data_IF_239645825407
#
_entry.id   IF_239645825407
#
_cell.length_a   1.000
_cell.length_b   1.000
_cell.length_c   1.000
_cell.angle_alpha   90.00
_cell.angle_beta   90.00
_cell.angle_gamma   90.00
#
_symmetry.space_group_name_H-M   'P 1'
#
loop_
_entity.id
_entity.type
_entity.pdbx_description
1 polymer ?
#
# COMPACT_ATOMS: atom_id res chain seq x y z
N UNK A 1 -3.35 -16.89 -11.31
CA UNK A 1 -2.29 -16.17 -10.27
C UNK A 1 -2.03 -16.12 -8.95
N UNK A 2 -1.72 -16.47 -7.65
CA UNK A 2 -1.74 -15.96 -6.46
C UNK A 2 -0.69 -15.04 -6.15
N UNK A 3 -1.09 -13.96 -5.31
CA UNK A 3 -0.15 -13.55 -4.62
C UNK A 3 0.69 -14.01 -3.99
N UNK A 4 2.20 -14.13 -3.75
CA UNK A 4 2.88 -14.90 -3.46
C UNK A 4 2.75 -14.40 -1.83
N UNK A 5 3.48 -15.30 -0.60
CA UNK A 5 3.86 -14.72 0.29
C UNK A 5 4.55 -13.81 0.84
N UNK A 6 4.60 -12.93 1.41
CA UNK A 6 5.05 -11.49 1.34
C UNK A 6 6.56 -11.69 2.19
N UNK A 7 7.24 -12.23 1.74
CA UNK A 7 8.76 -12.69 2.22
C UNK A 7 9.76 -11.60 0.61
N UNK A 8 10.94 -11.24 1.24
CA UNK A 8 11.50 -10.45 -0.10
C UNK A 8 11.95 -11.03 -1.13
N UNK A 9 12.23 -12.50 -0.83
CA UNK A 9 13.22 -13.56 -2.24
C UNK A 9 11.56 -13.64 -3.20
N UNK A 10 10.26 -14.34 -2.54
CA UNK A 10 9.16 -13.91 -3.24
C UNK A 10 8.51 -13.18 -4.06
N UNK A 11 8.81 -11.84 -3.51
CA UNK A 11 7.85 -10.63 -3.82
C UNK A 11 9.02 -10.00 -5.11
N UNK A 12 10.80 -10.19 -5.05
CA UNK A 12 11.09 -10.09 -5.81
C UNK A 12 10.56 -10.96 -7.06
N UNK A 13 10.79 -12.25 -6.63
CA UNK A 13 10.29 -13.16 -7.87
C UNK A 13 9.36 -13.04 -8.97
N UNK A 14 8.51 -12.92 -8.21
CA UNK A 14 6.80 -12.57 -8.62
C UNK A 14 6.94 -11.33 -9.65
N UNK A 15 7.53 -10.41 -9.34
CA UNK A 15 7.76 -8.95 -10.23
C UNK A 15 8.77 -9.50 -11.41
N UNK A 16 9.95 -10.05 -11.04
CA UNK A 16 10.94 -10.47 -12.37
C UNK A 16 10.00 -11.49 -13.14
N UNK A 17 9.40 -12.03 -12.72
CA UNK A 17 8.31 -13.22 -13.32
C UNK A 17 7.35 -12.19 -14.03
N UNK A 18 6.44 -11.31 -13.80
CA UNK A 18 5.22 -10.81 -14.31
C UNK A 18 5.67 -9.50 -14.87
N UNK A 19 6.15 -8.64 -14.50
CA UNK A 19 7.39 -7.45 -15.06
C UNK A 19 6.38 -6.62 -15.35
N UNK A 20 5.35 -6.36 -14.32
CA UNK A 20 3.87 -5.32 -14.81
C UNK A 20 4.85 -3.77 -14.82
N UNK A 21 3.68 -3.13 -15.87
CA UNK A 21 3.88 -1.75 -15.83
C UNK A 21 3.37 -1.03 -14.58
N UNK A 22 2.49 -1.15 -13.46
CA UNK A 22 1.58 -0.77 -12.83
C UNK A 22 1.04 -1.83 -11.53
N UNK A 23 1.33 -1.76 -10.30
CA UNK A 23 0.64 -2.23 -9.32
C UNK A 23 -0.88 -1.88 -8.97
N UNK A 24 -1.97 -2.65 -8.67
CA UNK A 24 -3.18 -1.91 -7.96
C UNK A 24 -3.48 -3.17 -7.10
N UNK A 25 -3.05 -2.21 -5.79
CA UNK A 25 -3.71 -2.98 -4.50
C UNK A 25 -5.38 -2.33 -3.85
N UNK A 26 -5.91 -3.34 -3.57
CA UNK A 26 -7.13 -2.70 -2.91
C UNK A 26 -7.12 -2.73 -1.46
N UNK A 27 -8.29 -2.24 -0.50
CA UNK A 27 -8.40 -1.48 0.57
C UNK A 27 -7.36 -1.34 1.20
N UNK A 28 -6.91 -2.19 1.63
CA UNK A 28 -5.53 -2.29 3.16
C UNK A 28 -4.60 -3.25 3.01
N UNK A 29 -5.05 -3.79 1.78
CA UNK A 29 -3.42 -4.83 1.36
C UNK A 29 -2.53 -4.01 1.11
N UNK A 30 -1.56 -3.84 2.18
CA UNK A 30 0.06 -3.32 2.58
C UNK A 30 1.12 -4.37 2.80
N UNK A 31 1.62 -4.58 1.66
CA UNK A 31 2.61 -6.26 1.96
C UNK A 31 4.00 -5.48 1.90
N UNK A 32 4.70 -5.23 3.21
CA UNK A 32 5.68 -4.57 3.34
C UNK A 32 7.14 -4.76 2.02
N UNK A 33 6.95 -6.11 1.84
CA UNK A 33 8.41 -6.87 1.01
C UNK A 33 7.60 -6.22 -0.28
N UNK A 34 6.49 -6.79 -0.64
CA UNK A 34 6.12 -6.14 -2.19
C UNK A 34 6.33 -4.97 -2.25
N UNK A 35 5.77 -3.96 -1.49
CA UNK A 35 5.80 -2.49 -1.80
C UNK A 35 7.70 -2.00 -1.97
N UNK A 36 8.59 -2.84 -1.19
CA UNK A 36 10.10 -2.49 -1.26
C UNK A 36 10.49 -3.29 -2.68
N UNK A 37 10.15 -4.34 -3.43
CA UNK A 37 10.08 -4.74 -4.03
C UNK A 37 10.06 -3.99 -5.34
N UNK A 38 8.62 -3.51 -5.78
CA UNK A 38 7.84 -2.93 -6.65
C UNK A 38 8.65 -1.65 -6.62
N UNK A 39 9.32 -0.89 -5.52
CA UNK A 39 10.04 -0.12 -5.90
C UNK A 39 11.72 -0.01 -6.42
N UNK A 40 12.41 -1.14 -6.58
CA UNK A 40 13.34 -1.69 -6.85
C UNK A 40 13.08 -2.07 -7.96
N UNK A 41 12.17 -2.81 -8.37
CA UNK A 41 11.85 -3.07 -10.04
C UNK A 41 10.87 -1.59 -10.52
N UNK A 42 11.02 -0.78 -10.02
CA UNK A 42 10.62 0.56 -10.87
C UNK A 42 9.31 0.70 -11.15
N UNK A 43 8.36 -0.47 -10.10
CA UNK A 43 6.87 -0.86 -10.55
C UNK A 43 6.33 0.37 -9.64
N UNK A 44 5.45 1.39 -10.40
CA UNK A 44 4.18 2.22 -9.53
C UNK A 44 3.29 1.31 -8.71
N UNK A 45 3.35 1.70 -7.56
CA UNK A 45 1.87 0.85 -7.39
C UNK A 45 0.80 1.64 -6.82
N UNK A 46 -0.60 1.46 -6.92
CA UNK A 46 -1.46 2.49 -6.07
C UNK A 46 -2.46 1.82 -5.48
N UNK A 47 -2.56 2.60 -4.56
CA UNK A 47 -3.50 2.00 -3.58
C UNK A 47 -5.08 2.52 -4.34
N UNK A 48 -5.96 1.54 -4.33
CA UNK A 48 -7.45 1.64 -4.94
C UNK A 48 -8.10 1.66 -4.05
N UNK A 49 -9.28 2.75 -3.53
CA UNK A 49 -11.07 2.15 -2.90
C UNK A 49 -10.09 2.06 -1.08
N UNK A 50 -8.97 3.10 -0.90
CA UNK A 50 -8.54 2.66 0.44
C UNK A 50 -9.21 3.23 1.56
N UNK A 51 -9.18 2.03 2.33
CA UNK A 51 -10.30 1.69 3.67
C UNK A 51 -9.29 1.55 4.91
N UNK A 52 -9.12 2.56 5.94
CA UNK A 52 -8.31 2.25 6.89
C UNK A 52 -9.30 2.68 8.23
N UNK A 53 -9.84 1.59 8.82
CA UNK A 53 -10.58 1.52 10.07
C UNK A 53 -9.91 2.04 11.05
N UNK A 54 -10.12 1.71 12.13
CA UNK A 54 -9.23 1.97 13.62
C UNK A 54 -8.67 1.03 14.24
N UNK A 55 -8.84 -0.42 13.55
CA UNK A 55 -8.14 -1.31 14.22
C UNK A 55 -7.04 -1.69 13.43
N UNK A 56 -7.47 -1.48 11.84
CA UNK A 56 -6.50 -1.86 11.01
C UNK A 56 -5.19 -0.45 11.44
N UNK A 57 -5.88 0.74 11.60
CA UNK A 57 -4.85 1.76 11.99
C UNK A 57 -3.99 1.32 13.09
N UNK A 58 -4.49 0.36 13.94
CA UNK A 58 -3.82 0.90 15.63
C UNK A 58 -2.60 -0.14 15.21
N UNK A 59 -3.24 -1.56 14.56
CA UNK A 59 -2.00 -2.35 14.10
C UNK A 59 -1.12 -2.55 13.02
N UNK A 60 -1.00 -1.19 12.13
CA UNK A 60 0.08 -0.36 11.59
C UNK A 60 0.94 0.34 12.20
N UNK A 61 0.28 1.25 13.66
CA UNK A 61 0.85 1.71 14.38
C UNK A 61 1.92 1.07 14.77
N UNK A 62 1.43 -0.03 15.95
CA UNK A 62 2.36 -0.93 16.34
C UNK A 62 3.86 -1.20 15.59
N UNK A 63 3.90 -1.51 14.45
CA UNK A 63 4.43 -1.40 13.73
C UNK A 63 4.86 -0.52 12.75
N UNK A 64 5.11 0.52 13.42
CA UNK A 64 5.54 1.73 12.31
C UNK A 64 6.70 1.89 11.66
N UNK A 65 8.06 1.32 11.95
CA UNK A 65 8.97 1.53 11.33
C UNK A 65 8.94 0.72 10.22
N UNK A 66 8.08 -0.50 9.84
CA UNK A 66 8.25 -1.39 9.25
C UNK A 66 6.43 -0.87 7.91
N UNK A 67 5.62 -0.67 8.53
CA UNK A 67 4.54 0.13 7.95
C UNK A 67 4.31 1.07 7.47
N UNK A 68 5.11 2.37 7.70
CA UNK A 68 5.00 3.66 7.45
C UNK A 68 5.77 4.01 5.81
N UNK A 69 7.20 2.88 6.41
CA UNK A 69 7.74 2.87 4.56
C UNK A 69 7.11 2.46 3.68
N UNK A 70 6.17 0.99 3.82
CA UNK A 70 5.65 0.04 3.02
C UNK A 70 4.29 1.63 2.48
N UNK A 71 3.60 2.07 3.02
CA UNK A 71 2.55 3.31 3.10
C UNK A 71 2.92 4.22 2.61
N UNK A 72 4.31 4.98 2.39
CA UNK A 72 4.98 5.96 1.67
C UNK A 72 5.21 5.59 0.52
N UNK A 73 5.56 4.76 0.46
CA UNK A 73 5.67 3.92 -1.34
C UNK A 73 4.58 3.72 -2.22
N UNK A 74 3.44 4.28 -2.03
CA UNK A 74 2.60 4.14 -2.73
C UNK A 74 2.79 5.35 -3.80
N UNK A 75 2.55 5.40 -4.97
CA UNK A 75 2.59 6.21 -5.84
C UNK A 75 1.62 7.16 -6.07
N UNK A 76 0.56 6.21 -5.87
CA UNK A 76 -0.85 7.13 -5.26
C UNK A 76 -1.69 6.21 -4.46
N UNK A 77 -2.57 7.01 -3.52
CA UNK A 77 -3.50 6.50 -2.45
C UNK A 77 -4.45 7.47 -3.03
N UNK A 78 -5.86 6.73 -3.22
CA UNK A 78 -7.06 6.83 -3.58
C UNK A 78 -8.29 6.83 -2.14
N UNK A 79 -8.07 7.36 -1.02
CA UNK A 79 -9.20 7.10 -0.61
C UNK A 79 -10.83 6.95 -0.53
N UNK A 80 -11.30 6.63 0.17
CA UNK A 80 -12.97 6.15 -0.29
C UNK A 80 -13.74 7.49 0.59
N UNK A 81 -13.07 8.07 1.34
CA UNK A 81 -13.86 9.13 2.23
C UNK A 81 -12.66 9.83 3.21
N UNK A 82 -12.86 11.06 3.32
CA UNK A 82 -11.89 11.84 3.93
C UNK A 82 -11.43 11.72 5.09
N UNK A 83 -12.28 10.39 5.89
CA UNK A 83 -11.77 10.19 7.32
C UNK A 83 -10.33 8.55 6.98
N UNK A 84 -11.26 7.80 5.90
CA UNK A 84 -9.81 7.35 5.50
C UNK A 84 -8.64 7.85 5.12
N UNK A 85 -8.81 8.86 4.15
CA UNK A 85 -7.38 9.35 3.63
C UNK A 85 -6.77 10.18 4.85
N UNK A 86 -7.70 10.58 6.19
CA UNK A 86 -6.80 10.87 7.25
C UNK A 86 -6.22 9.88 8.33
N UNK A 87 -6.35 9.12 8.24
CA UNK A 87 -6.00 7.69 8.85
C UNK A 87 -4.98 7.13 8.17
N UNK A 88 -5.14 7.07 7.02
CA UNK A 88 -3.99 6.73 5.93
C UNK A 88 -2.84 7.78 6.19
N UNK A 89 -2.63 9.16 6.18
CA UNK A 89 -1.76 9.81 6.33
C UNK A 89 -0.94 9.08 7.65
N UNK A 90 -1.72 9.40 8.82
CA UNK A 90 -1.40 8.96 10.35
C UNK A 90 -0.26 7.60 10.24
N UNK A 91 -0.56 6.94 9.11
CA UNK A 91 0.45 5.78 9.01
C UNK A 91 1.18 5.80 8.09
N UNK A 92 1.47 7.05 7.54
CA UNK A 92 2.38 7.31 6.37
C UNK A 92 2.69 7.30 4.82
N UNK A 93 1.16 7.20 4.49
CA UNK A 93 0.33 7.45 3.06
C UNK A 93 0.84 8.69 2.67
N UNK A 94 1.46 9.74 1.49
CA UNK A 94 2.25 10.60 0.98
C UNK A 94 0.62 11.00 0.09
N UNK A 95 -0.18 11.82 0.87
CA UNK A 95 -1.17 12.70 -0.03
C UNK A 95 -2.32 12.35 -0.30
N UNK A 96 -2.91 11.34 0.28
CA UNK A 96 -4.29 10.13 -0.11
C UNK A 96 -5.47 11.34 -0.45
N UNK A 97 -5.50 10.97 -2.02
CA UNK A 97 -6.94 11.78 -2.39
C UNK A 97 -7.93 11.26 -2.02
N UNK A 98 -9.07 11.52 -1.41
CA UNK A 98 -10.29 11.14 -0.71
C UNK A 98 -11.09 12.01 -1.70
N UNK A 99 -11.99 10.87 -2.23
CA UNK A 99 -13.61 11.16 -2.88
C UNK A 99 -14.22 11.99 -1.85
N UNK A 100 -14.88 12.95 -2.40
CA UNK A 100 -15.79 13.37 -1.88
C UNK A 100 -17.41 13.05 -2.05
N UNK A 101 -17.46 12.72 -1.06
CA UNK A 101 -18.97 12.01 -0.50
C UNK A 101 -20.03 13.03 -1.03
N UNK A 102 -21.02 12.82 -1.95
CA UNK A 102 -21.73 13.79 -1.95
C UNK A 102 -22.99 13.59 -0.36
#
# INVERSE_FOLDING_TARGET
MWLPWDTAAAADAFLDLVRPDLGLVMETEVWPNLMWASQRHAVPVVLVNARLNEKSMRGALRWPALMSPAYRRFARVLAQGSADAARLREVGARQPHGRRQP
#
